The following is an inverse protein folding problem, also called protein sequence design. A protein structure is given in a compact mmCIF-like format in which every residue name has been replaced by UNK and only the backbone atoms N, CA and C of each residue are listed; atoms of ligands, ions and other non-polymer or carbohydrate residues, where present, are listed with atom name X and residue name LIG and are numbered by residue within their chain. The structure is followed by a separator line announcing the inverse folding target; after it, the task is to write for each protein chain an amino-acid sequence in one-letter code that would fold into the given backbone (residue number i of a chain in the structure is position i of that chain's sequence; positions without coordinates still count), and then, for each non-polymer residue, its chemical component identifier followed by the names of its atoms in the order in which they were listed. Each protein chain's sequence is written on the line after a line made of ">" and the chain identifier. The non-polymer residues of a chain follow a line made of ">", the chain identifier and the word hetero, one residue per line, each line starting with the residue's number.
data_IF_996021972113
#
_entry.id   IF_996021972113
#
_cell.length_a   1.000
_cell.length_b   1.000
_cell.length_c   1.000
_cell.angle_alpha   90.00
_cell.angle_beta   90.00
_cell.angle_gamma   90.00
#
_symmetry.space_group_name_H-M   'P 1'
#
loop_
_entity.id
_entity.type
_entity.pdbx_description
1 polymer ?
#
# COMPACT_ATOMS: atom_id res chain seq x y z
N UNK A 1 -31.12 -3.42 -6.33
CA UNK A 1 -30.26 -4.53 -6.65
C UNK A 1 -29.61 -4.36 -4.97
N UNK A 2 -29.71 -6.05 -4.54
CA UNK A 2 -29.06 -5.89 -3.56
C UNK A 2 -28.04 -6.69 -3.58
N UNK A 3 -26.64 -6.29 -3.96
CA UNK A 3 -25.41 -6.92 -4.12
C UNK A 3 -24.46 -6.88 -2.42
N UNK A 4 -24.58 -8.33 -2.46
CA UNK A 4 -23.59 -8.46 -1.07
C UNK A 4 -21.75 -8.24 -1.71
N UNK A 5 -21.35 -7.57 -2.61
CA UNK A 5 -20.20 -7.27 -3.08
C UNK A 5 -20.17 -6.13 -2.87
N UNK A 6 -19.07 -5.65 -2.13
CA UNK A 6 -18.26 -4.15 -2.53
C UNK A 6 -17.50 -3.98 -3.85
N UNK A 7 -18.31 -2.80 -4.15
CA UNK A 7 -17.45 -2.42 -5.53
C UNK A 7 -17.07 -1.21 -5.72
N UNK A 8 -15.61 -0.81 -6.41
CA UNK A 8 -14.66 -0.16 -6.33
C UNK A 8 -15.59 1.11 -6.99
N UNK A 9 -15.76 2.30 -6.36
CA UNK A 9 -15.97 3.88 -6.94
C UNK A 9 -14.58 4.86 -7.20
N UNK A 10 -14.58 5.19 -8.13
CA UNK A 10 -14.18 6.44 -8.03
C UNK A 10 -14.35 7.51 -8.84
N UNK A 11 -14.00 8.98 -8.17
CA UNK A 11 -14.06 9.79 -9.12
C UNK A 11 -13.03 10.84 -8.61
N UNK A 12 -13.34 11.87 -10.24
CA UNK A 12 -12.18 13.10 -9.46
C UNK A 12 -13.19 14.29 -9.01
N UNK A 13 -12.46 14.97 -8.24
CA UNK A 13 -12.86 15.92 -7.52
C UNK A 13 -12.33 17.40 -7.81
N UNK A 14 -12.21 18.18 -8.83
CA UNK A 14 -11.68 19.43 -8.69
C UNK A 14 -11.71 19.83 -7.62
N UNK A 15 -10.74 20.20 -7.07
CA UNK A 15 -10.43 20.86 -5.51
C UNK A 15 -9.10 22.53 -6.00
N UNK A 16 -9.23 22.41 -7.26
CA UNK A 16 -7.99 23.97 -7.46
C UNK A 16 -8.04 25.20 -6.89
N UNK A 17 -9.84 25.51 -6.41
CA UNK A 17 -9.94 26.66 -5.55
C UNK A 17 -10.13 26.24 -4.26
N UNK A 18 -10.28 25.08 -3.33
CA UNK A 18 -9.95 24.98 -2.29
C UNK A 18 -8.76 25.01 -1.59
N UNK A 19 -8.55 25.67 -0.87
CA UNK A 19 -7.72 25.83 0.14
C UNK A 19 -8.17 25.72 2.06
N UNK A 20 -8.07 24.21 2.78
CA UNK A 20 -8.17 24.24 4.03
C UNK A 20 -9.49 23.19 4.35
N UNK A 21 -9.68 23.20 5.40
CA UNK A 21 -10.92 21.68 5.45
C UNK A 21 -11.66 21.26 4.88
N UNK A 22 -12.29 20.26 4.67
CA UNK A 22 -13.08 20.22 3.48
C UNK A 22 -13.92 18.73 4.48
N UNK A 23 -15.10 18.89 4.46
CA UNK A 23 -16.01 17.42 4.58
C UNK A 23 -16.32 16.76 3.46
N UNK A 24 -15.90 15.67 3.73
CA UNK A 24 -16.89 14.73 2.49
C UNK A 24 -18.33 14.17 3.52
N UNK A 25 -18.70 14.28 2.36
CA UNK A 25 -20.03 13.58 2.96
C UNK A 25 -21.11 12.54 1.77
N UNK A 26 -21.18 11.11 2.09
CA UNK A 26 -22.52 10.34 1.73
C UNK A 26 -23.52 10.58 1.65
N UNK A 27 -24.36 10.75 0.96
CA UNK A 27 -25.44 10.67 1.14
C UNK A 27 -26.26 9.68 0.66
N UNK A 28 -27.04 8.86 2.01
CA UNK A 28 -27.76 7.61 1.40
C UNK A 28 -29.60 7.99 1.62
N UNK A 29 -30.23 7.59 0.40
CA UNK A 29 -31.89 7.92 0.30
C UNK A 29 -32.58 7.20 1.20
N UNK A 30 -33.63 7.67 2.28
CA UNK A 30 -33.93 6.95 3.07
C UNK A 30 -34.63 5.87 3.06
N UNK A 31 -34.62 4.96 3.96
CA UNK A 31 -34.59 3.32 4.00
C UNK A 31 -33.66 2.65 3.42
N UNK A 32 -32.55 3.56 2.79
CA UNK A 32 -31.09 2.62 1.89
C UNK A 32 -30.54 2.72 3.20
N UNK A 33 -29.48 1.49 2.56
CA UNK A 33 -28.46 0.83 3.52
C UNK A 33 -27.04 1.04 2.71
N UNK A 34 -25.92 1.23 3.17
CA UNK A 34 -24.35 1.37 2.45
C UNK A 34 -23.61 1.24 3.61
N UNK A 35 -22.60 -0.29 2.69
CA UNK A 35 -21.21 -0.34 3.47
C UNK A 35 -20.27 0.75 2.71
N UNK A 36 -19.50 1.15 3.90
CA UNK A 36 -18.36 2.15 3.27
C UNK A 36 -17.06 1.14 3.74
N UNK A 37 -16.12 0.94 2.77
CA UNK A 37 -14.68 -0.08 3.23
C UNK A 37 -13.58 1.13 2.19
N UNK A 38 -12.79 0.54 2.48
CA UNK A 38 -11.47 2.16 1.94
C UNK A 38 -11.63 3.25 1.81
N UNK A 39 -12.30 4.06 2.11
CA UNK A 39 -12.03 5.40 1.48
C UNK A 39 -10.90 6.32 1.46
N UNK A 40 -10.00 6.66 0.24
CA UNK A 40 -9.35 6.95 0.24
C UNK A 40 -9.62 8.30 -0.44
N UNK A 41 -8.18 9.40 -0.28
CA UNK A 41 -8.41 10.60 -1.67
C UNK A 41 -7.31 10.74 -1.48
N UNK A 42 -7.11 10.88 -2.85
CA UNK A 42 -5.33 11.22 -3.25
C UNK A 42 -5.43 12.12 -4.39
N UNK A 43 -4.17 13.01 -4.44
CA UNK A 43 -4.01 13.80 -5.75
C UNK A 43 -3.71 13.19 -6.52
N UNK A 44 -4.12 13.84 -7.85
CA UNK A 44 -4.27 13.33 -9.12
C UNK A 44 -2.93 12.98 -9.46
N UNK A 45 -1.99 13.87 -9.22
CA UNK A 45 -0.13 13.75 -9.83
C UNK A 45 0.64 12.82 -8.89
N UNK A 46 0.03 12.15 -8.15
CA UNK A 46 0.70 11.04 -7.78
C UNK A 46 1.28 10.48 -8.70
N UNK A 47 2.60 9.85 -7.91
CA UNK A 47 4.37 9.29 -8.87
C UNK A 47 3.78 7.91 -8.44
N UNK A 48 3.37 6.91 -9.30
CA UNK A 48 3.31 5.30 -9.25
C UNK A 48 2.52 5.43 -7.80
N UNK A 49 1.50 5.80 -7.52
CA UNK A 49 0.83 5.90 -6.18
C UNK A 49 1.28 6.93 -5.32
N UNK A 50 2.43 7.37 -5.19
CA UNK A 50 3.16 8.16 -3.77
C UNK A 50 2.52 9.20 -3.87
N UNK A 51 2.88 10.02 -3.12
CA UNK A 51 2.50 11.41 -2.88
C UNK A 51 3.65 12.33 -3.25
N UNK A 52 3.35 12.89 -4.58
CA UNK A 52 4.48 13.80 -5.74
C UNK A 52 5.64 14.10 -4.41
N UNK A 53 5.27 15.16 -3.74
CA UNK A 53 5.75 15.92 -2.95
C UNK A 53 6.97 14.85 -2.10
N UNK A 54 6.44 13.87 -1.43
CA UNK A 54 7.56 12.96 -0.91
C UNK A 54 8.02 12.17 -1.62
N UNK A 55 8.17 12.08 -3.09
CA UNK A 55 8.66 11.09 -3.50
C UNK A 55 9.98 11.85 -4.13
N UNK A 56 9.93 13.31 -4.45
CA UNK A 56 10.20 14.26 -4.89
C UNK A 56 11.73 14.45 -3.66
N UNK A 57 11.37 14.75 -2.15
CA UNK A 57 12.13 15.13 -1.63
C UNK A 57 12.86 14.12 -1.42
N UNK A 58 12.42 12.55 -1.07
CA UNK A 58 13.16 11.84 -1.06
C UNK A 58 14.42 11.22 -1.95
N UNK A 59 14.22 11.75 -3.84
CA UNK A 59 14.77 11.53 -4.78
C UNK A 59 15.93 12.56 -4.47
N UNK A 60 15.25 14.32 -3.83
CA UNK A 60 16.27 15.01 -4.59
C UNK A 60 17.35 15.51 -3.01
N UNK A 61 16.40 15.61 -1.90
CA UNK A 61 17.23 15.83 -0.63
C UNK A 61 18.01 14.34 0.14
N UNK A 62 17.39 13.20 0.39
CA UNK A 62 17.84 12.33 1.03
C UNK A 62 18.60 11.11 -0.14
N UNK A 63 18.33 11.23 -1.34
CA UNK A 63 19.36 10.49 -2.48
C UNK A 63 19.42 9.24 -1.65
N UNK A 64 18.32 8.17 -1.41
CA UNK A 64 19.21 6.97 -0.37
C UNK A 64 19.58 6.06 -2.10
N UNK A 65 20.57 5.13 -1.50
CA UNK A 65 20.79 4.33 -2.49
C UNK A 65 20.32 2.72 -2.36
N UNK A 66 19.88 2.93 -1.68
CA UNK A 66 18.88 1.57 -1.29
C UNK A 66 17.83 1.70 -0.23
N UNK A 67 16.64 1.46 -0.33
CA UNK A 67 15.22 1.30 0.51
C UNK A 67 14.87 -0.29 1.34
N UNK A 68 14.88 0.12 2.33
CA UNK A 68 14.83 -1.33 3.26
C UNK A 68 13.37 -1.23 3.18
N UNK A 69 12.60 -2.71 3.18
CA UNK A 69 11.31 -3.35 3.79
C UNK A 69 11.18 -4.81 4.22
N UNK A 70 10.50 -5.20 4.47
CA UNK A 70 10.30 -4.38 5.93
C UNK A 70 11.15 -4.05 6.81
N UNK A 71 11.32 -3.95 8.00
CA UNK A 71 12.21 -3.51 8.89
C UNK A 71 11.94 -3.72 10.61
N UNK A 72 13.06 -4.12 11.18
CA UNK A 72 13.08 -4.38 12.70
C UNK A 72 12.18 -5.66 13.11
N UNK A 73 11.27 -5.36 14.10
CA UNK A 73 10.72 -6.40 14.93
C UNK A 73 9.45 -6.45 13.96
N UNK A 74 8.81 -5.86 12.88
CA UNK A 74 7.88 -5.86 12.08
C UNK A 74 8.29 -7.08 10.76
N UNK A 75 9.70 -7.27 10.88
CA UNK A 75 10.50 -8.32 9.76
C UNK A 75 9.62 -9.85 9.87
N UNK A 76 9.66 -9.57 11.44
CA UNK A 76 9.45 -10.87 12.49
C UNK A 76 8.50 -11.96 11.83
N UNK A 77 7.07 -10.73 11.21
CA UNK A 77 5.82 -11.37 11.68
C UNK A 77 4.95 -11.08 10.45
N UNK A 78 5.91 -10.45 9.86
CA UNK A 78 5.81 -9.68 8.46
C UNK A 78 4.99 -11.00 7.15
N UNK A 79 4.31 -11.33 6.62
CA UNK A 79 3.87 -12.43 5.41
C UNK A 79 3.62 -11.55 4.49
N UNK A 80 5.06 -11.24 3.62
CA UNK A 80 4.87 -11.02 2.48
C UNK A 80 3.67 -10.62 1.26
N UNK A 81 2.49 -12.42 0.79
CA UNK A 81 2.19 -12.31 0.55
C UNK A 81 0.73 -11.59 0.88
N UNK A 82 0.44 -10.84 2.13
CA UNK A 82 -0.50 -10.03 2.20
C UNK A 82 -0.15 -8.48 1.73
N UNK A 83 0.69 -8.67 0.93
CA UNK A 83 0.84 -7.08 0.59
C UNK A 83 0.77 -7.51 -0.90
N UNK A 84 0.22 -8.27 -1.72
CA UNK A 84 0.24 -8.68 -2.97
C UNK A 84 -1.21 -8.70 -3.37
N UNK A 85 -1.63 -8.14 -4.58
CA UNK A 85 -2.79 -8.10 -5.24
C UNK A 85 -3.64 -6.89 -5.24
N UNK A 86 -4.73 -6.70 -5.25
CA UNK A 86 -5.32 -4.88 -5.15
C UNK A 86 -5.45 -4.64 -3.71
N UNK A 87 -5.06 -3.97 -3.21
CA UNK A 87 -5.55 -3.09 -2.16
C UNK A 87 -6.82 -3.32 -1.20
N UNK A 88 -7.58 -3.00 -2.05
CA UNK A 88 -9.18 -3.21 -1.52
C UNK A 88 -8.96 -4.88 -1.10
N UNK A 89 -8.94 -5.53 -1.24
CA UNK A 89 -8.50 -7.42 -1.70
C UNK A 89 -7.66 -7.87 -0.23
N UNK A 90 -6.45 -6.89 0.00
CA UNK A 90 -5.65 -7.21 0.93
C UNK A 90 -6.30 -7.82 2.42
N UNK A 91 -5.66 -8.59 3.15
CA UNK A 91 -6.40 -8.57 4.87
C UNK A 91 -5.52 -7.85 5.63
N UNK A 92 -6.41 -7.71 6.70
CA UNK A 92 -6.16 -6.71 7.40
C UNK A 92 -5.24 -7.15 8.66
N UNK A 93 -4.11 -7.22 9.06
CA UNK A 93 -2.91 -7.85 9.66
C UNK A 93 -2.98 -7.32 11.07
N UNK A 94 -2.44 -7.84 11.85
CA UNK A 94 -2.31 -7.26 13.34
C UNK A 94 -0.85 -7.23 13.36
N UNK A 95 -0.47 -6.12 13.96
CA UNK A 95 0.97 -6.02 14.64
C UNK A 95 1.16 -6.34 16.28
N UNK A 96 1.51 -7.23 16.46
CA UNK A 96 1.31 -7.81 17.93
C UNK A 96 2.31 -6.52 18.87
N UNK A 97 3.91 -6.39 18.06
CA UNK A 97 4.64 -5.59 18.34
C UNK A 97 4.42 -4.31 18.85
N UNK A 98 3.43 -3.94 17.45
CA UNK A 98 3.60 -2.28 17.69
C UNK A 98 1.73 -1.87 18.18
N UNK A 99 1.01 -2.77 18.50
CA UNK A 99 -0.60 -2.93 19.15
C UNK A 99 -1.05 -2.25 17.87
N UNK A 100 -1.08 -2.22 16.45
CA UNK A 100 -1.56 -1.70 15.79
C UNK A 100 -2.46 -2.86 14.36
N UNK A 101 -3.56 -2.09 13.44
CA UNK A 101 -3.65 -3.09 12.73
C UNK A 101 -3.15 -2.96 11.59
N UNK A 102 -2.70 -3.15 10.74
CA UNK A 102 -1.87 -3.30 9.33
C UNK A 102 -2.98 -3.02 7.93
N UNK A 103 -3.34 -2.43 7.49
CA UNK A 103 -4.11 -2.20 6.18
C UNK A 103 -3.27 -3.18 5.27
N UNK A 104 -2.14 -3.43 5.00
CA UNK A 104 -0.93 -4.01 4.21
C UNK A 104 -1.16 -3.39 2.57
N UNK A 105 -1.25 -1.40 2.63
CA UNK A 105 -1.00 -1.05 1.72
C UNK A 105 0.05 -0.82 0.98
N UNK A 106 1.12 -0.91 1.55
CA UNK A 106 2.43 -1.53 0.89
C UNK A 106 3.24 -2.89 0.94
N UNK A 107 3.58 -3.16 0.29
CA UNK A 107 3.90 -4.44 -0.20
C UNK A 107 5.27 -4.32 -1.49
N UNK A 108 5.65 -5.33 -1.67
CA UNK A 108 6.43 -5.73 -2.93
C UNK A 108 6.25 -4.85 -3.81
N UNK A 109 5.11 -4.51 -4.31
CA UNK A 109 5.57 -3.67 -6.08
C UNK A 109 5.45 -2.59 -5.75
N UNK A 110 4.63 -1.87 -4.50
CA UNK A 110 4.74 -0.53 -3.91
C UNK A 110 5.82 -0.22 -3.68
N UNK A 111 6.91 -0.82 -2.78
CA UNK A 111 8.03 -0.31 -2.33
C UNK A 111 9.37 -0.69 -3.76
N UNK A 112 8.92 -1.21 -4.53
CA UNK A 112 9.99 -1.38 -6.11
C UNK A 112 9.24 -0.05 -6.98
N UNK A 113 7.97 0.19 -7.11
CA UNK A 113 7.63 1.80 -7.45
C UNK A 113 8.63 2.86 -6.95
N UNK A 114 8.39 2.40 -5.29
CA UNK A 114 8.95 4.04 -4.79
C UNK A 114 10.34 3.61 -5.12
N UNK A 115 11.23 2.99 -5.04
CA UNK A 115 12.57 2.89 -5.79
C UNK A 115 12.92 2.90 -6.69
N UNK A 116 12.42 2.57 -7.78
CA UNK A 116 12.34 3.12 -9.12
C UNK A 116 11.85 5.07 -9.32
N UNK A 117 11.44 5.36 -8.97
CA UNK A 117 10.54 6.21 -8.65
C UNK A 117 11.97 7.68 -8.09
N UNK A 118 12.33 7.19 -7.23
CA UNK A 118 13.79 7.94 -6.41
C UNK A 118 14.66 7.12 -6.96
N UNK A 119 14.64 6.28 -7.48
CA UNK A 119 16.27 5.53 -8.09
C UNK A 119 17.36 5.29 -7.29
N UNK A 120 16.47 4.47 -6.10
CA UNK A 120 17.48 3.24 -5.15
C UNK A 120 16.79 1.94 -5.60
N UNK A 121 17.95 1.05 -4.74
CA UNK A 121 17.46 -0.21 -5.16
C UNK A 121 16.34 -0.44 -4.18
N UNK A 122 15.84 -1.59 -3.99
CA UNK A 122 15.27 -2.13 -3.13
C UNK A 122 15.80 -3.37 -2.35
N UNK A 123 15.66 -3.42 -1.00
CA UNK A 123 15.89 -4.14 0.10
C UNK A 123 15.45 -4.62 0.82
N UNK A 124 15.06 -6.35 0.47
CA UNK A 124 13.99 -6.52 1.16
C UNK A 124 14.69 -7.60 2.70
N UNK A 125 13.74 -7.47 3.57
CA UNK A 125 14.47 -8.06 4.40
C UNK A 125 13.18 -9.27 4.83
N UNK A 126 14.16 -10.58 4.56
CA UNK A 126 13.15 -11.80 4.94
C UNK A 126 13.24 -12.38 5.89
N UNK A 127 11.76 -12.85 6.59
CA UNK A 127 11.09 -12.92 7.79
C UNK A 127 11.74 -14.40 8.21
N UNK A 128 12.96 -14.71 9.26
CA UNK A 128 13.32 -16.19 9.51
C UNK A 128 13.13 -16.26 10.88
N UNK A 129 12.07 -15.99 11.89
CA UNK A 129 11.99 -15.60 12.59
C UNK A 129 10.39 -16.59 12.99
N UNK A 130 9.26 -16.47 12.67
CA UNK A 130 7.99 -16.98 13.07
C UNK A 130 7.36 -17.01 11.64
N UNK A 131 8.36 -16.97 10.15
CA UNK A 131 8.28 -17.43 9.12
C UNK A 131 9.55 -18.80 8.82
N UNK A 132 8.95 -19.95 8.23
CA UNK A 132 10.20 -20.66 7.25
C UNK A 132 10.91 -20.32 6.57
N UNK A 133 12.14 -20.58 5.85
CA UNK A 133 13.01 -20.75 5.11
C UNK A 133 12.43 -20.96 3.68
N UNK A 134 11.07 -21.58 3.62
CA UNK A 134 10.16 -21.58 2.57
C UNK A 134 9.50 -20.80 2.18
N UNK A 135 9.13 -19.55 3.10
CA UNK A 135 8.53 -18.59 2.97
C UNK A 135 9.44 -17.60 2.45
N UNK A 136 10.36 -17.72 2.75
CA UNK A 136 11.70 -16.26 2.15
C UNK A 136 12.22 -16.75 0.64
N UNK A 137 12.09 -18.25 0.90
CA UNK A 137 12.67 -18.36 -1.03
C UNK A 137 11.55 -18.44 -2.20
N UNK A 138 10.31 -18.46 -1.43
CA UNK A 138 9.10 -17.83 -2.12
C UNK A 138 9.01 -17.03 -2.79
N UNK A 139 9.18 -15.43 -1.71
CA UNK A 139 9.30 -14.32 -2.13
C UNK A 139 10.78 -13.84 -2.91
N UNK A 140 11.62 -15.12 -3.12
CA UNK A 140 12.69 -14.75 -3.69
C UNK A 140 12.23 -15.09 -5.32
N UNK A 141 11.96 -16.11 -5.13
CA UNK A 141 11.41 -16.28 -6.24
C UNK A 141 10.57 -15.94 -7.06
N UNK A 142 9.58 -15.29 -6.17
CA UNK A 142 8.70 -14.60 -6.86
C UNK A 142 8.96 -13.12 -7.16
N UNK A 143 10.01 -12.61 -6.76
CA UNK A 143 10.59 -11.12 -7.19
C UNK A 143 11.28 -11.25 -8.60
N UNK A 144 11.85 -12.27 -8.51
CA UNK A 144 12.50 -12.95 -9.98
C UNK A 144 11.56 -13.69 -11.31
N UNK A 145 10.57 -13.84 -10.64
CA UNK A 145 9.56 -14.68 -11.79
C UNK A 145 9.06 -14.13 -12.99
N UNK A 146 9.42 -13.67 -14.23
CA UNK A 146 9.02 -12.99 -15.08
C UNK A 146 7.34 -12.63 -15.17
N UNK A 147 6.97 -13.29 -14.79
CA UNK A 147 5.50 -13.77 -14.78
C UNK A 147 4.74 -12.96 -13.64
N UNK A 148 5.12 -12.71 -13.21
CA UNK A 148 4.84 -11.48 -11.77
C UNK A 148 4.95 -10.17 -11.64
N UNK A 149 6.08 -9.67 -13.06
CA UNK A 149 5.66 -8.57 -13.50
C UNK A 149 4.66 -8.06 -13.88
N UNK A 150 4.23 -6.75 -13.27
CA UNK A 150 2.78 -6.32 -13.80
C UNK A 150 2.86 -5.21 -14.49
#
# INVERSE_FOLDING_TARGET
>A
MNTNQFILYSSLLDATEYEGWCTYTVEVPAGGCVGIDLLSLMADDVIKGWKRESVERIKNELRPRTMRMPGGCFTSLYDWRSGIGPREERPVSYDTWWGCELLNDVGTFELVDLCEAVGAEPFFCVPVMFNNEYSAADWVDFCNNPTNAQ
#
